data_IF_312636162574
#
_entry.id   IF_312636162574
#
_cell.length_a   1.000
_cell.length_b   1.000
_cell.length_c   1.000
_cell.angle_alpha   90.00
_cell.angle_beta   90.00
_cell.angle_gamma   90.00
#
_symmetry.space_group_name_H-M   'P 1'
#
loop_
_entity.id
_entity.type
_entity.pdbx_description
1 polymer ?
#
# COMPACT_ATOMS: atom_id res chain seq x y z
N UNK A 1 0.15 -14.00 17.46
CA UNK A 1 1.07 -14.01 15.91
C UNK A 1 0.39 -15.12 14.59
N UNK A 2 0.38 -16.70 15.18
CA UNK A 2 -0.13 -17.67 14.58
C UNK A 2 -1.84 -17.91 14.07
N UNK A 3 -2.69 -16.88 14.56
CA UNK A 3 -3.99 -16.97 13.89
C UNK A 3 -3.68 -15.78 12.56
N UNK A 4 -2.82 -14.81 12.77
CA UNK A 4 -2.77 -13.90 11.63
C UNK A 4 -2.63 -14.34 10.56
N UNK A 5 -1.32 -15.21 10.61
CA UNK A 5 -0.62 -16.07 9.30
C UNK A 5 -1.64 -16.85 8.61
N UNK A 6 -2.44 -17.21 9.65
CA UNK A 6 -3.37 -17.99 8.86
C UNK A 6 -4.54 -17.30 8.35
N UNK A 7 -5.21 -16.40 8.71
CA UNK A 7 -5.74 -15.20 7.92
C UNK A 7 -5.59 -14.46 6.87
N UNK A 8 -4.00 -14.42 6.78
CA UNK A 8 -3.35 -13.93 5.83
C UNK A 8 -3.27 -15.27 4.76
N UNK A 9 -3.17 -16.34 4.87
CA UNK A 9 -3.13 -17.29 4.18
C UNK A 9 -4.08 -17.27 3.18
N UNK A 10 -5.58 -17.51 3.49
CA UNK A 10 -7.26 -16.94 3.62
C UNK A 10 -6.91 -16.53 2.91
N UNK A 11 -6.93 -15.22 2.71
CA UNK A 11 -6.98 -14.28 1.96
C UNK A 11 -6.11 -14.03 1.00
N UNK A 12 -4.84 -14.58 1.13
CA UNK A 12 -4.11 -14.63 -0.48
C UNK A 12 -5.01 -15.87 -1.54
N UNK A 13 -5.37 -16.84 -0.81
CA UNK A 13 -6.11 -17.50 -1.49
C UNK A 13 -7.15 -17.35 -2.57
N UNK A 14 -8.03 -16.92 -1.77
CA UNK A 14 -9.05 -15.74 -2.26
C UNK A 14 -8.95 -14.79 -3.30
N UNK A 15 -7.62 -13.91 -3.19
CA UNK A 15 -7.11 -13.15 -4.14
C UNK A 15 -6.39 -13.79 -5.01
N UNK A 16 -5.20 -15.26 -5.04
CA UNK A 16 -4.73 -15.33 -6.16
C UNK A 16 -5.84 -16.25 -7.18
N UNK A 17 -7.09 -16.76 -6.33
CA UNK A 17 -8.34 -17.30 -7.04
C UNK A 17 -9.01 -16.45 -8.18
N UNK A 18 -9.12 -15.16 -7.65
CA UNK A 18 -9.53 -14.02 -8.13
C UNK A 18 -8.49 -13.67 -9.34
N UNK A 19 -7.07 -13.80 -9.63
CA UNK A 19 -6.52 -13.77 -10.83
C UNK A 19 -5.85 -15.16 -11.81
N UNK A 20 -7.14 -16.14 -11.71
CA UNK A 20 -6.75 -17.28 -12.10
C UNK A 20 -5.63 -17.88 -11.82
N UNK A 21 -4.97 -17.71 -10.33
CA UNK A 21 -3.81 -18.46 -10.01
C UNK A 21 -4.22 -19.86 -9.73
N UNK A 22 -3.97 -20.75 -9.79
CA UNK A 22 -4.07 -22.28 -9.24
C UNK A 22 -4.07 -22.03 -7.79
N UNK A 23 -5.03 -22.46 -7.18
CA UNK A 23 -4.37 -22.11 -5.63
C UNK A 23 -4.02 -23.56 -5.18
N UNK A 24 -5.01 -24.97 -5.44
CA UNK A 24 -4.43 -25.90 -5.13
C UNK A 24 -2.92 -25.97 -5.55
N UNK A 25 -2.22 -25.46 -6.60
CA UNK A 25 -0.50 -25.85 -7.14
C UNK A 25 -0.40 -24.37 -5.55
N UNK A 26 -0.45 -23.39 -5.73
CA UNK A 26 -0.10 -22.41 -4.54
C UNK A 26 0.49 -23.50 -2.97
N UNK A 27 -0.73 -24.08 -2.66
CA UNK A 27 -0.67 -24.64 -1.68
C UNK A 27 0.12 -25.80 -1.02
N UNK A 28 0.03 -26.43 -2.42
CA UNK A 28 1.14 -27.61 -2.79
C UNK A 28 2.44 -27.44 -2.21
N UNK A 29 2.75 -26.18 -3.08
CA UNK A 29 4.42 -25.57 -3.43
C UNK A 29 4.78 -25.10 -2.39
N UNK A 30 3.99 -25.05 -1.06
CA UNK A 30 4.01 -24.19 -0.20
C UNK A 30 4.23 -25.29 1.27
N UNK A 31 4.20 -26.36 0.59
CA UNK A 31 3.59 -27.36 1.92
C UNK A 31 2.15 -27.44 2.88
N UNK A 32 1.14 -26.51 2.85
CA UNK A 32 0.01 -26.31 3.09
C UNK A 32 -0.97 -27.15 2.84
N UNK A 33 -1.40 -28.31 3.46
CA UNK A 33 -2.54 -28.50 3.81
C UNK A 33 -4.20 -27.85 3.52
N UNK A 34 -4.58 -28.04 2.69
CA UNK A 34 -6.34 -27.06 2.89
C UNK A 34 -6.87 -27.65 4.05
N UNK A 35 -7.14 -28.45 3.48
CA UNK A 35 -7.72 -29.59 4.67
C UNK A 35 -7.18 -29.63 6.31
N UNK A 36 -6.13 -29.28 6.03
CA UNK A 36 -5.25 -29.45 7.39
C UNK A 36 -5.62 -28.13 7.94
N UNK A 37 -5.87 -26.66 7.03
CA UNK A 37 -5.45 -25.72 7.44
C UNK A 37 -7.32 -25.27 8.12
N UNK A 38 -8.33 -25.92 7.29
CA UNK A 38 -9.57 -25.97 8.04
C UNK A 38 -9.99 -26.70 9.36
N UNK A 39 -9.10 -27.70 9.43
CA UNK A 39 -8.99 -28.47 11.05
C UNK A 39 -8.27 -27.86 11.96
N UNK A 40 -7.03 -27.60 11.52
CA UNK A 40 -6.42 -26.58 12.84
C UNK A 40 -5.56 -25.32 12.09
N UNK A 41 -5.78 -24.04 12.20
CA UNK A 41 -5.51 -23.29 11.99
C UNK A 41 -4.20 -22.90 11.72
N UNK A 42 -3.15 -23.15 11.44
CA UNK A 42 -1.52 -23.10 12.02
C UNK A 42 -0.92 -23.35 10.66
N UNK A 43 -0.33 -22.24 10.44
CA UNK A 43 0.64 -21.99 9.52
C UNK A 43 2.25 -21.43 10.28
N UNK A 44 3.20 -22.27 9.81
CA UNK A 44 4.71 -21.97 10.24
C UNK A 44 5.18 -20.83 9.03
N UNK A 45 5.75 -19.69 9.50
CA UNK A 45 6.70 -18.54 9.30
C UNK A 45 7.26 -19.07 7.71
N UNK A 46 8.29 -20.23 7.62
CA UNK A 46 8.23 -20.82 6.34
C UNK A 46 7.62 -21.27 5.34
N UNK A 47 6.23 -21.58 5.51
CA UNK A 47 4.91 -22.13 4.88
C UNK A 47 4.43 -20.60 4.51
N UNK A 48 4.35 -19.67 4.91
CA UNK A 48 4.29 -18.44 5.07
C UNK A 48 4.83 -17.76 3.84
N UNK A 49 6.05 -17.60 4.17
CA UNK A 49 6.71 -17.53 2.95
C UNK A 49 7.12 -18.30 1.70
N UNK A 50 6.75 -19.39 2.18
CA UNK A 50 6.93 -20.18 0.31
C UNK A 50 5.50 -19.48 -0.48
N UNK A 51 4.12 -19.39 0.33
CA UNK A 51 2.82 -19.34 -0.30
C UNK A 51 3.59 -18.01 -0.79
N UNK A 52 3.97 -16.79 0.03
CA UNK A 52 4.32 -15.30 -1.12
C UNK A 52 5.18 -15.62 -1.92
N UNK A 53 6.50 -16.52 -1.98
CA UNK A 53 7.59 -16.71 -3.24
C UNK A 53 6.21 -17.43 -4.24
N UNK A 54 5.84 -18.49 -4.23
CA UNK A 54 5.34 -18.85 -5.39
C UNK A 54 3.81 -18.09 -5.74
N UNK A 55 3.46 -17.32 -4.99
CA UNK A 55 2.42 -16.61 -5.25
C UNK A 55 2.90 -15.27 -6.37
N UNK A 56 4.04 -14.92 -6.24
CA UNK A 56 4.54 -14.49 -7.08
C UNK A 56 5.08 -14.58 -8.49
N UNK A 57 5.59 -15.99 -8.25
CA UNK A 57 6.34 -16.79 -9.59
C UNK A 57 5.00 -16.99 -9.84
N UNK A 58 4.14 -17.68 -9.85
CA UNK A 58 2.81 -18.46 -10.57
C UNK A 58 1.91 -17.37 -11.21
N UNK A 59 1.95 -16.20 -10.29
CA UNK A 59 1.37 -14.65 -11.09
C UNK A 59 2.50 -13.93 -11.95
N UNK A 60 3.34 -13.67 -11.79
CA UNK A 60 4.68 -13.17 -12.95
C UNK A 60 3.91 -11.74 -12.27
N UNK A 61 3.83 -11.15 -11.09
CA UNK A 61 3.50 -9.86 -10.81
C UNK A 61 4.20 -10.20 -9.72
N UNK A 62 5.65 -9.46 -10.00
CA UNK A 62 6.43 -9.05 -8.57
C UNK A 62 6.20 -8.21 -7.73
N UNK A 63 5.19 -7.40 -7.91
CA UNK A 63 4.59 -6.68 -6.83
C UNK A 63 2.86 -6.98 -6.56
N UNK A 64 3.15 -8.46 -6.40
CA UNK A 64 1.97 -8.77 -6.17
C UNK A 64 0.99 -8.93 -4.95
N UNK A 65 2.37 -8.89 -3.29
CA UNK A 65 1.53 -8.12 -2.28
C UNK A 65 1.63 -6.93 -1.86
N UNK A 66 1.85 -6.57 -2.49
CA UNK A 66 1.28 -4.77 -2.87
C UNK A 66 -0.09 -4.79 -3.19
N UNK A 67 -0.10 -5.26 -4.44
CA UNK A 67 -1.61 -5.53 -4.95
C UNK A 67 -2.45 -6.40 -3.86
N UNK A 68 -1.98 -7.24 -3.30
CA UNK A 68 -2.70 -7.74 -2.89
C UNK A 68 -3.34 -6.88 -1.37
N UNK A 69 -2.07 -6.43 -0.96
CA UNK A 69 -2.55 -5.16 0.20
C UNK A 69 -3.89 -4.45 0.21
N UNK A 70 -3.76 -3.81 -0.82
CA UNK A 70 -4.45 -2.58 -2.11
C UNK A 70 -6.01 -3.28 -1.93
N UNK A 71 -5.87 -4.54 -2.12
CA UNK A 71 -7.20 -4.97 -2.71
C UNK A 71 -8.08 -5.68 -1.36
N UNK A 72 -7.33 -6.58 -0.74
CA UNK A 72 -7.39 -6.92 0.40
C UNK A 72 -7.55 -5.85 1.12
N UNK A 73 -9.28 -5.73 1.77
CA UNK A 73 -9.37 -4.58 2.88
C UNK A 73 -8.93 -5.66 4.18
N UNK A 74 -7.25 -4.97 4.66
CA UNK A 74 -7.34 -5.58 6.13
C UNK A 74 -7.65 -5.09 6.90
N UNK A 75 -9.10 -4.60 7.15
CA UNK A 75 -10.21 -3.99 7.84
C UNK A 75 -10.95 -4.83 8.59
N UNK A 76 -10.59 -5.97 7.93
CA UNK A 76 -11.07 -7.33 8.68
C UNK A 76 -10.40 -8.19 10.11
N UNK A 77 -9.03 -7.52 9.94
CA UNK A 77 -8.32 -8.48 11.03
C UNK A 77 -7.94 -7.53 12.73
N UNK A 78 -9.68 -6.55 12.24
CA UNK A 78 -9.64 -5.97 13.71
C UNK A 78 -8.23 -4.65 14.17
N UNK A 79 -7.93 -4.41 15.10
CA UNK A 79 -6.96 -3.09 15.43
C UNK A 79 -6.03 -3.15 15.23
N UNK A 80 -5.56 -4.69 14.30
CA UNK A 80 -4.00 -4.49 13.68
C UNK A 80 -3.85 -4.16 12.23
N UNK A 81 -5.46 -4.34 11.72
CA UNK A 81 -5.38 -4.04 10.11
C UNK A 81 -6.04 -2.48 9.95
N UNK A 82 -6.44 -1.87 11.44
CA UNK A 82 -6.45 -0.35 11.53
C UNK A 82 -5.60 0.35 11.31
N UNK A 83 -4.37 0.07 12.49
CA UNK A 83 -3.19 0.55 12.66
C UNK A 83 -2.00 0.47 11.56
N UNK A 84 -2.07 -0.70 10.50
CA UNK A 84 -1.52 -1.34 9.29
C UNK A 84 -1.92 0.06 8.17
N UNK A 85 -3.36 0.18 8.04
CA UNK A 85 -4.06 1.09 7.45
C UNK A 85 -3.44 2.05 7.37
N UNK A 86 -3.91 2.49 8.52
CA UNK A 86 -2.96 3.93 9.33
C UNK A 86 -1.58 4.34 8.81
N UNK A 87 -1.06 3.56 9.22
CA UNK A 87 0.55 3.76 9.07
C UNK A 87 1.16 3.81 7.26
N UNK A 88 -0.22 3.01 6.96
CA UNK A 88 0.03 3.42 5.14
C UNK A 88 -0.84 4.94 4.95
N UNK A 89 -1.57 4.94 5.43
CA UNK A 89 -2.00 6.47 5.01
C UNK A 89 -0.81 7.66 5.48
N UNK A 90 -0.23 7.11 6.28
CA UNK A 90 0.98 8.04 7.09
C UNK A 90 1.99 8.33 5.98
N UNK A 91 2.40 6.99 5.75
CA UNK A 91 3.55 6.41 4.37
C UNK A 91 3.01 7.60 3.43
N UNK A 92 1.82 7.04 2.80
CA UNK A 92 1.19 7.64 1.94
C UNK A 92 1.54 9.44 1.68
N UNK A 93 0.65 9.71 2.62
CA UNK A 93 0.82 11.49 2.81
C UNK A 93 2.27 11.65 3.12
N UNK A 94 3.18 11.16 4.07
CA UNK A 94 4.64 11.35 3.88
C UNK A 94 5.24 11.56 2.31
N UNK A 95 5.07 10.73 1.38
CA UNK A 95 5.56 10.71 0.31
C UNK A 95 4.77 11.59 -0.66
N UNK A 96 3.50 12.01 -0.23
CA UNK A 96 2.59 12.74 -1.41
C UNK A 96 3.15 14.31 -1.09
N UNK A 97 3.44 14.48 0.36
CA UNK A 97 4.16 15.69 0.95
C UNK A 97 5.84 16.26 0.14
N UNK A 98 6.61 14.87 -0.12
CA UNK A 98 7.76 14.88 -0.42
C UNK A 98 7.62 15.31 -1.78
N UNK A 99 7.09 14.69 -2.87
CA UNK A 99 7.12 15.17 -4.25
C UNK A 99 6.39 15.94 -4.36
N UNK A 100 5.42 16.25 -3.69
CA UNK A 100 4.84 17.99 -3.62
C UNK A 100 5.93 19.33 -3.52
N UNK A 101 6.48 19.06 -2.70
CA UNK A 101 7.77 19.66 -2.45
C UNK A 101 9.06 19.78 -3.29
N UNK A 102 9.32 18.86 -4.29
CA UNK A 102 10.48 18.43 -5.01
C UNK A 102 9.64 19.21 -6.29
N UNK A 103 8.13 19.02 -6.41
CA UNK A 103 7.69 19.88 -7.95
C UNK A 103 7.57 21.17 -7.87
N UNK A 104 6.99 21.29 -7.00
CA UNK A 104 7.06 22.88 -6.56
C UNK A 104 8.82 23.34 -6.62
N UNK A 105 9.57 23.09 -6.30
CA UNK A 105 11.11 23.82 -6.39
C UNK A 105 11.33 23.92 -7.86
N UNK A 106 10.86 23.24 -8.32
CA UNK A 106 11.20 22.65 -9.86
C UNK A 106 10.15 23.92 -10.55
N UNK A 107 9.29 23.67 -10.18
CA UNK A 107 8.74 25.63 -10.97
C UNK A 107 8.01 24.82 -12.18
N UNK A 108 8.69 23.60 -13.35
CA UNK A 108 8.12 23.76 -14.41
C UNK A 108 6.46 23.57 -14.62
N UNK A 109 5.83 23.54 -13.53
CA UNK A 109 4.38 22.70 -13.34
C UNK A 109 3.56 23.62 -12.78
N UNK A 110 2.39 24.07 -13.36
CA UNK A 110 1.21 24.68 -12.42
C UNK A 110 0.65 23.93 -11.17
N UNK A 111 0.34 24.57 -10.30
CA UNK A 111 -0.38 23.99 -9.22
C UNK A 111 -1.44 22.84 -9.18
N UNK A 112 -2.17 22.93 -10.77
CA UNK A 112 -3.11 21.78 -10.27
C UNK A 112 -2.47 20.75 -11.11
N UNK A 113 -1.81 20.86 -12.14
CA UNK A 113 -1.10 19.61 -12.46
C UNK A 113 -0.41 18.77 -11.35
N UNK A 114 0.11 19.85 -10.31
CA UNK A 114 0.82 18.72 -9.31
C UNK A 114 -0.14 18.38 -8.67
N UNK A 115 -1.38 18.91 -8.51
CA UNK A 115 -2.15 18.11 -7.64
C UNK A 115 -2.95 17.20 -8.89
N UNK A 116 -3.11 16.82 -9.90
CA UNK A 116 -3.35 15.96 -10.32
C UNK A 116 -2.59 14.68 -10.51
N UNK A 117 -1.07 14.94 -10.81
CA UNK A 117 -0.08 13.87 -10.61
C UNK A 117 -0.06 13.05 -9.00
N UNK A 118 -0.44 13.85 -8.24
CA UNK A 118 -0.69 13.58 -6.86
C UNK A 118 -1.47 12.68 -6.88
N UNK A 119 -2.70 12.35 -7.14
CA UNK A 119 -3.79 12.06 -7.20
C UNK A 119 -5.01 12.43 -6.48
N UNK A 120 -4.95 14.07 -6.02
CA UNK A 120 -6.33 15.04 -6.10
C UNK A 120 -7.08 15.28 -6.99
N UNK A 121 -8.56 14.80 -6.68
CA UNK A 121 -9.63 14.49 -7.77
C UNK A 121 -9.51 16.53 -8.16
N UNK A 122 -9.46 17.29 -6.60
CA UNK A 122 -9.38 18.67 -6.99
C UNK A 122 -8.05 19.42 -6.55
N UNK A 123 -7.89 20.82 -7.26
CA UNK A 123 -6.75 21.04 -6.78
C UNK A 123 -7.05 21.99 -5.69
N UNK A 124 -8.16 22.35 -5.00
CA UNK A 124 -8.16 23.02 -4.06
C UNK A 124 -8.34 22.05 -2.57
N UNK A 125 -8.13 20.67 -3.05
CA UNK A 125 -8.29 19.67 -1.94
C UNK A 125 -6.55 19.57 -1.40
N UNK A 126 -5.89 19.68 -2.70
CA UNK A 126 -4.22 19.72 -2.48
C UNK A 126 -3.95 20.97 -1.74
N UNK A 127 -4.55 21.89 -2.10
CA UNK A 127 -3.55 23.26 -1.58
C UNK A 127 -4.44 22.86 -0.11
N UNK A 128 -5.28 22.12 0.87
CA UNK A 128 -5.58 22.59 1.85
C UNK A 128 -4.77 21.27 2.24
N UNK A 129 -4.63 19.67 1.60
CA UNK A 129 -3.81 19.15 1.90
C UNK A 129 -2.16 19.66 2.48
N UNK A 130 -1.65 20.44 1.54
CA UNK A 130 -0.39 21.10 1.31
C UNK A 130 -0.14 22.14 2.47
N UNK A 131 -0.95 23.09 2.33
CA UNK A 131 -1.11 23.90 4.08
C UNK A 131 -1.45 23.09 5.48
N UNK A 132 -2.22 22.27 5.02
CA UNK A 132 -1.91 21.38 6.54
C UNK A 132 -0.44 20.59 6.87
N UNK A 133 0.18 20.16 5.79
CA UNK A 133 1.87 19.52 5.92
C UNK A 133 3.23 20.34 5.91
N UNK A 134 2.64 22.15 5.39
CA UNK A 134 3.64 23.04 5.55
C UNK A 134 3.43 24.51 6.35
N UNK A 135 2.26 24.47 6.54
CA UNK A 135 1.91 25.69 7.10
C UNK A 135 1.09 26.98 6.17
N UNK A 136 1.72 26.92 5.12
CA UNK A 136 1.41 27.67 4.10
C UNK A 136 0.73 27.11 2.67
N UNK A 137 0.14 27.85 1.98
CA UNK A 137 0.08 27.58 0.51
C UNK A 137 0.99 27.51 -0.06
N UNK A 138 0.83 26.60 -1.28
CA UNK A 138 2.10 26.35 -2.42
C UNK A 138 2.33 27.54 -2.83
N UNK A 139 2.16 28.72 -3.58
CA UNK A 139 2.52 29.89 -3.74
C UNK A 139 3.24 30.26 -2.42
N UNK A 140 2.73 30.19 -1.59
CA UNK A 140 3.38 31.79 -0.29
C UNK A 140 4.89 31.13 -0.15
N UNK A 141 4.36 29.28 0.05
CA UNK A 141 5.72 28.65 0.35
C UNK A 141 7.06 29.12 -0.81
N UNK A 142 6.45 28.96 -1.80
CA UNK A 142 7.80 29.22 -2.84
C UNK A 142 7.82 30.74 -2.89
N UNK A 143 6.87 31.50 -2.67
CA UNK A 143 7.99 32.98 -2.41
C UNK A 143 8.63 33.25 -1.05
N UNK A 144 8.49 32.49 0.27
CA UNK A 144 9.76 32.44 1.14
C UNK A 144 10.92 31.50 0.84
N UNK A 145 11.03 30.67 -0.03
CA UNK A 145 11.95 29.87 -0.45
C UNK A 145 12.71 30.62 -1.27
N UNK A 146 12.22 31.86 -2.22
CA UNK A 146 13.24 32.22 -2.85
C UNK A 146 13.50 33.56 -2.12
N UNK A 147 12.61 34.05 -1.10
CA UNK A 147 13.24 35.08 -0.01
C UNK A 147 14.64 34.79 0.60
N UNK A 148 14.63 33.54 1.14
CA UNK A 148 15.74 32.84 1.71
C UNK A 148 17.10 32.71 0.88
N UNK A 149 16.83 32.64 -0.17
CA UNK A 149 17.76 31.89 -1.20
C UNK A 149 18.60 33.36 -2.16
N UNK A 150 18.16 34.32 -2.11
CA UNK A 150 18.59 35.69 -2.86
C UNK A 150 18.72 36.52 -1.55
#
# INVERSE_FOLDING_TARGET
MKQLRTQLAMALLGYATQRDIDASRLFELADVSYDGLLRQPDISETQMDRLWYNAVQLSGDSLFGLHFGEQSQLAALGVVGEVVRTSFLILQAGARKKIALELLKTGDRTIGDIAYQLGYLETSAFIRAFRRWTGDSPTVYLQKQKAVVG
#
